data_IF_872356353632
#
_entry.id   IF_872356353632
#
_cell.length_a   1.000
_cell.length_b   1.000
_cell.length_c   1.000
_cell.angle_alpha   90.00
_cell.angle_beta   90.00
_cell.angle_gamma   90.00
#
_symmetry.space_group_name_H-M   'P 1'
#
loop_
_entity.id
_entity.type
_entity.pdbx_description
1 polymer ?
#
# COMPACT_ATOMS: atom_id res chain seq x y z
N UNK A 1 12.55 6.74 -30.50
CA UNK A 1 12.81 6.96 -29.35
C UNK A 1 12.13 5.77 -28.44
N UNK A 2 11.97 4.48 -29.09
CA UNK A 2 11.21 3.76 -28.18
C UNK A 2 11.79 2.68 -27.61
N UNK A 3 11.54 2.54 -26.34
CA UNK A 3 11.78 0.97 -25.43
C UNK A 3 12.95 1.51 -24.61
N UNK A 4 12.82 2.15 -23.66
CA UNK A 4 13.63 2.61 -22.20
C UNK A 4 13.16 1.45 -21.82
N UNK A 5 11.50 1.42 -21.99
CA UNK A 5 10.51 0.96 -20.63
C UNK A 5 10.14 -0.51 -20.92
N UNK A 6 11.28 -1.28 -21.87
CA UNK A 6 11.08 -2.87 -21.83
C UNK A 6 12.37 -3.35 -21.36
N UNK A 7 13.53 -2.72 -20.93
CA UNK A 7 14.96 -3.00 -20.05
C UNK A 7 14.80 -4.04 -19.12
N UNK A 8 14.41 -5.08 -18.75
CA UNK A 8 14.30 -5.88 -17.45
C UNK A 8 15.38 -5.26 -15.83
N UNK A 9 16.13 -4.36 -16.20
CA UNK A 9 16.79 -3.97 -15.31
C UNK A 9 15.99 -2.64 -14.76
N UNK A 10 15.62 -1.65 -15.90
CA UNK A 10 14.37 -0.26 -15.53
C UNK A 10 13.48 -1.18 -15.10
N UNK A 11 12.48 -1.96 -15.19
CA UNK A 11 11.50 -2.44 -14.89
C UNK A 11 11.58 -3.31 -13.36
N UNK A 12 12.98 -3.47 -13.13
CA UNK A 12 12.99 -3.92 -11.53
C UNK A 12 12.87 -2.63 -10.89
N UNK A 13 13.42 -1.58 -11.63
CA UNK A 13 14.04 -0.45 -10.63
C UNK A 13 12.53 0.08 -10.40
N UNK A 14 11.54 -0.12 -11.38
CA UNK A 14 10.49 0.82 -11.42
C UNK A 14 9.31 -0.17 -10.36
N UNK A 15 9.84 -1.41 -10.64
CA UNK A 15 8.28 -2.34 -9.54
C UNK A 15 9.23 -2.04 -7.92
N UNK A 16 10.56 -1.69 -7.68
CA UNK A 16 10.97 -1.48 -6.34
C UNK A 16 10.61 0.19 -5.79
N UNK A 17 10.40 0.86 -6.52
CA UNK A 17 10.18 2.31 -6.44
C UNK A 17 8.57 2.22 -5.90
N UNK A 18 7.85 1.45 -7.11
CA UNK A 18 6.53 1.58 -6.69
C UNK A 18 5.98 0.74 -5.13
N UNK A 19 6.85 -0.23 -4.96
CA UNK A 19 6.91 -1.03 -3.74
C UNK A 19 6.89 -0.05 -2.54
N UNK A 20 8.49 0.85 -2.56
CA UNK A 20 8.26 1.76 -1.74
C UNK A 20 7.50 2.46 -1.54
N UNK A 21 7.02 3.41 -2.54
CA UNK A 21 5.87 4.25 -2.89
C UNK A 21 4.41 4.22 -1.82
N UNK A 22 4.19 2.88 -2.37
CA UNK A 22 3.09 1.70 -1.20
C UNK A 22 3.38 1.73 -0.06
N UNK A 23 4.69 1.30 0.42
CA UNK A 23 4.71 1.45 1.72
C UNK A 23 4.83 2.45 2.45
N UNK A 24 5.46 3.80 1.97
CA UNK A 24 5.61 4.81 2.85
C UNK A 24 3.66 4.82 2.70
N UNK A 25 2.90 5.39 1.33
CA UNK A 25 1.65 5.35 1.75
C UNK A 25 0.93 4.73 3.05
N UNK A 26 1.08 3.48 3.09
CA UNK A 26 0.37 2.58 4.47
C UNK A 26 1.52 2.70 5.58
N UNK A 27 2.56 3.31 5.38
CA UNK A 27 2.58 3.53 6.57
C UNK A 27 2.32 4.91 7.16
N UNK A 28 1.96 5.98 6.20
CA UNK A 28 1.36 7.80 6.39
C UNK A 28 0.24 7.04 7.01
N UNK A 29 -0.84 6.36 6.53
CA UNK A 29 -2.35 5.74 6.79
C UNK A 29 -2.38 5.28 8.13
N UNK A 30 -1.62 4.72 8.62
CA UNK A 30 -1.81 3.83 9.69
C UNK A 30 -0.88 4.37 10.36
N UNK A 31 0.18 5.40 10.54
CA UNK A 31 0.67 6.43 11.71
C UNK A 31 -0.53 7.06 11.69
N UNK A 32 -1.16 7.98 11.03
CA UNK A 32 -2.25 8.78 11.42
C UNK A 32 -3.22 8.38 12.38
N UNK A 33 -3.66 7.27 12.02
CA UNK A 33 -4.75 6.20 12.21
C UNK A 33 -4.50 6.04 13.83
N UNK A 34 -3.34 5.37 14.22
CA UNK A 34 -2.63 4.52 15.61
C UNK A 34 -1.83 5.63 16.53
N UNK A 35 -1.13 6.60 15.78
CA UNK A 35 -0.13 7.87 17.24
C UNK A 35 -1.41 8.70 17.38
N UNK A 36 -2.65 8.63 17.41
CA UNK A 36 -3.46 9.73 17.57
C UNK A 36 -2.91 10.63 19.05
N UNK A 37 -2.77 9.89 20.17
CA UNK A 37 -2.18 9.91 21.66
C UNK A 37 -0.76 10.15 21.55
N UNK A 38 0.36 11.16 20.33
CA UNK A 38 1.63 10.70 19.98
C UNK A 38 2.23 9.72 20.44
N UNK A 39 3.85 9.80 20.54
CA UNK A 39 4.48 9.26 20.60
C UNK A 39 5.24 9.22 22.13
N UNK A 40 5.69 8.45 23.69
CA UNK A 40 6.58 8.25 23.86
C UNK A 40 7.71 7.91 23.29
N UNK A 41 8.54 7.85 24.33
CA UNK A 41 10.01 6.85 23.69
C UNK A 41 9.68 5.35 23.08
N UNK A 42 8.35 5.44 23.39
CA UNK A 42 8.36 3.48 22.97
C UNK A 42 6.90 3.30 22.77
N UNK A 43 6.31 2.73 21.84
CA UNK A 43 5.42 2.39 21.05
C UNK A 43 4.63 1.77 22.48
N UNK A 44 3.26 2.19 22.76
CA UNK A 44 2.48 1.37 23.64
C UNK A 44 1.70 -0.10 23.06
N UNK A 45 1.55 -1.10 23.80
CA UNK A 45 0.67 -2.25 23.23
C UNK A 45 -0.40 -2.04 22.19
N UNK A 46 -0.91 -0.98 22.80
CA UNK A 46 -2.44 -0.61 22.23
C UNK A 46 -1.72 0.09 20.58
N UNK A 47 -0.80 0.88 20.29
CA UNK A 47 0.07 1.55 19.20
C UNK A 47 0.11 -0.01 18.32
N UNK A 48 0.95 -0.94 18.67
CA UNK A 48 1.96 -1.59 18.23
C UNK A 48 1.08 -2.80 17.74
N UNK A 49 -0.22 -2.82 18.33
CA UNK A 49 -1.37 -3.70 17.74
C UNK A 49 -2.24 -2.82 16.88
N UNK A 50 -2.26 -1.98 17.15
CA UNK A 50 -3.10 -0.98 15.94
C UNK A 50 -2.24 -0.84 14.83
N UNK A 51 -1.09 -0.70 14.61
CA UNK A 51 -0.27 -0.60 13.38
C UNK A 51 -0.47 -1.98 12.70
N UNK A 52 -0.33 -3.07 13.48
CA UNK A 52 -0.16 -4.46 12.74
C UNK A 52 -1.99 -4.98 12.49
N UNK A 53 -2.99 -4.42 13.29
CA UNK A 53 -3.98 -4.18 12.45
C UNK A 53 -4.48 -3.59 11.37
N UNK A 54 -4.07 -2.26 11.30
CA UNK A 54 -4.10 -1.37 10.64
C UNK A 54 -3.77 -1.96 8.94
N UNK A 55 -2.43 -2.24 9.23
CA UNK A 55 -1.12 -2.85 8.12
C UNK A 55 -2.06 -3.94 6.89
N UNK A 56 -2.53 -4.79 8.23
CA UNK A 56 -3.12 -6.14 7.40
C UNK A 56 -4.18 -5.65 6.70
N UNK A 57 -5.39 -4.88 7.34
CA UNK A 57 -7.11 -4.19 6.59
C UNK A 57 -6.48 -3.29 5.51
N UNK A 58 -5.43 -2.68 5.63
CA UNK A 58 -5.13 -1.72 4.55
C UNK A 58 -5.03 -2.15 3.19
N UNK A 59 -4.21 -3.24 3.25
CA UNK A 59 -3.76 -4.21 2.77
C UNK A 59 -5.04 -5.08 1.78
N UNK A 60 -5.48 -5.69 2.35
CA UNK A 60 -6.85 -6.16 2.21
C UNK A 60 -7.76 -5.38 1.17
N UNK A 61 -8.09 -4.45 1.92
CA UNK A 61 -8.63 -3.45 1.42
C UNK A 61 -8.50 -2.51 -0.13
N UNK A 62 -6.87 -2.71 -0.21
CA UNK A 62 -6.56 -2.61 -1.73
C UNK A 62 -6.93 -4.07 -2.43
N UNK A 63 -6.76 -4.90 -2.31
CA UNK A 63 -7.30 -6.28 -3.29
C UNK A 63 -8.55 -6.31 -3.30
N UNK A 64 -9.05 -6.08 -2.74
CA UNK A 64 -10.51 -6.01 -2.53
C UNK A 64 -10.91 -4.89 -3.42
N UNK A 65 -10.80 -3.78 -3.41
CA UNK A 65 -11.02 -2.57 -4.45
C UNK A 65 -10.55 -2.89 -5.19
N UNK A 66 -8.88 -3.22 -5.92
CA UNK A 66 -8.76 -3.48 -7.25
C UNK A 66 -9.58 -4.86 -7.94
N UNK A 67 -9.42 -5.82 -7.11
CA UNK A 67 -10.30 -7.02 -7.75
C UNK A 67 -11.82 -6.39 -8.19
N UNK A 68 -12.57 -5.67 -7.56
CA UNK A 68 -13.83 -5.09 -7.56
C UNK A 68 -13.73 -3.99 -8.91
N UNK A 69 -12.73 -3.60 -9.41
CA UNK A 69 -12.38 -2.71 -9.91
C UNK A 69 -12.83 -3.41 -11.71
N UNK A 70 -11.66 -4.18 -11.49
CA UNK A 70 -11.12 -4.80 -12.56
C UNK A 70 -12.27 -6.32 -12.90
N UNK A 71 -12.99 -6.44 -11.79
CA UNK A 71 -14.76 -6.47 -12.45
C UNK A 71 -15.31 -6.03 -13.04
N UNK A 72 -15.34 -4.75 -13.11
CA UNK A 72 -16.17 -3.71 -13.21
C UNK A 72 -15.63 -3.41 -14.75
N UNK A 73 -14.70 -3.37 -14.89
CA UNK A 73 -13.92 -2.78 -16.30
C UNK A 73 -13.98 -4.15 -16.92
N UNK A 74 -14.20 -5.52 -16.91
CA UNK A 74 -14.48 -7.00 -17.84
C UNK A 74 -15.66 -7.07 -18.07
N UNK A 75 -16.56 -6.38 -16.79
CA UNK A 75 -18.29 -6.65 -17.01
C UNK A 75 -18.58 -5.40 -18.21
N UNK A 76 -18.00 -4.34 -18.50
CA UNK A 76 -18.48 -3.35 -18.74
C UNK A 76 -18.35 -3.73 -20.55
N UNK A 77 -17.99 -4.77 -21.19
CA UNK A 77 -17.71 -5.03 -22.79
C UNK A 77 -18.96 -6.12 -23.61
N UNK A 78 -20.25 -5.33 -22.71
CA UNK A 78 -21.58 -6.12 -23.20
C UNK A 78 -22.55 -4.95 -23.75
#
# INVERSE_FOLDING_TARGET
>A
MDNMNNDPEMQQMLARQELFENMSRIQKVCWDKCMTEGVDSYLSPKQEKCLEYCTDRFVDAIVIGTSRINQRLSGGSR
#
